data_IF_881956973808
#
_entry.id   IF_881956973808
#
_cell.length_a   1.000
_cell.length_b   1.000
_cell.length_c   1.000
_cell.angle_alpha   90.00
_cell.angle_beta   90.00
_cell.angle_gamma   90.00
#
_symmetry.space_group_name_H-M   'P 1'
#
loop_
_entity.id
_entity.type
_entity.pdbx_description
1 polymer ?
#
# COMPACT_ATOMS: atom_id res chain seq x y z
N UNK A 1 -22.48 -1.87 20.50
CA UNK A 1 -22.81 -1.75 19.18
C UNK A 1 -21.56 -1.41 18.33
N UNK A 2 -21.50 -2.46 17.60
CA UNK A 2 -20.33 -2.64 16.37
C UNK A 2 -21.03 -2.43 14.80
N UNK A 3 -20.73 -1.28 14.51
CA UNK A 3 -21.27 -0.76 13.25
C UNK A 3 -20.73 -1.70 11.96
N UNK A 4 -21.64 -1.82 10.82
CA UNK A 4 -21.10 -2.72 10.03
C UNK A 4 -20.44 -2.06 8.94
N UNK A 5 -19.15 -2.07 8.63
CA UNK A 5 -18.22 -1.31 7.65
C UNK A 5 -17.65 -1.76 6.94
N UNK A 6 -17.89 -1.64 5.81
CA UNK A 6 -17.61 -2.16 4.30
C UNK A 6 -15.96 -1.79 4.61
N UNK A 7 -14.83 -2.82 4.74
CA UNK A 7 -13.43 -2.47 4.89
C UNK A 7 -12.79 -2.25 3.97
N UNK A 8 -13.45 -2.57 2.82
CA UNK A 8 -13.50 -2.30 1.46
C UNK A 8 -13.30 -0.73 0.46
N UNK A 9 -13.84 -0.15 1.13
CA UNK A 9 -14.23 0.96 0.84
C UNK A 9 -13.28 2.57 2.01
N UNK A 10 -12.49 1.60 2.70
CA UNK A 10 -11.92 3.04 3.64
C UNK A 10 -11.20 3.21 3.01
N UNK A 11 -10.87 4.38 2.79
CA UNK A 11 -9.69 5.48 2.20
C UNK A 11 -8.88 5.73 3.16
N UNK A 12 -7.75 5.39 2.61
CA UNK A 12 -6.60 5.99 3.74
C UNK A 12 -6.69 7.37 4.17
N UNK A 13 -6.61 7.65 5.89
CA UNK A 13 -7.14 9.22 6.46
C UNK A 13 -6.44 10.41 5.66
N UNK A 14 -5.08 10.14 5.65
CA UNK A 14 -4.19 10.99 4.95
C UNK A 14 -4.65 11.38 3.66
N UNK A 15 -5.25 10.80 2.88
CA UNK A 15 -5.92 10.57 1.22
C UNK A 15 -7.08 11.79 1.41
N UNK A 16 -8.13 12.00 2.73
CA UNK A 16 -9.19 12.53 2.38
C UNK A 16 -8.45 14.24 2.19
N UNK A 17 -9.05 14.63 1.45
CA UNK A 17 -9.15 15.95 1.05
C UNK A 17 -9.07 17.22 3.00
N UNK A 18 -8.00 17.90 2.86
CA UNK A 18 -8.06 18.54 4.39
C UNK A 18 -8.99 19.37 5.02
N UNK A 19 -9.54 19.61 3.77
CA UNK A 19 -10.86 20.74 3.54
C UNK A 19 -12.01 19.91 3.91
N UNK A 20 -12.18 18.64 3.02
CA UNK A 20 -13.39 18.01 3.73
C UNK A 20 -13.26 16.79 5.24
N UNK A 21 -12.08 16.75 5.41
CA UNK A 21 -11.18 16.23 6.70
C UNK A 21 -11.96 17.46 7.66
N UNK A 22 -11.58 18.69 7.90
CA UNK A 22 -11.68 19.44 8.59
C UNK A 22 -13.08 19.52 9.43
N UNK A 23 -13.97 19.95 8.06
CA UNK A 23 -15.54 19.75 8.49
C UNK A 23 -15.73 18.41 9.09
N UNK A 24 -15.44 17.52 8.52
CA UNK A 24 -16.32 15.99 9.22
C UNK A 24 -15.57 16.10 10.55
N UNK A 25 -14.02 16.53 11.19
CA UNK A 25 -13.75 16.03 12.37
C UNK A 25 -14.66 17.65 13.35
N UNK A 26 -15.04 18.69 12.73
CA UNK A 26 -15.67 19.20 13.59
C UNK A 26 -16.62 18.65 14.08
N UNK A 27 -18.00 17.98 13.05
CA UNK A 27 -19.06 17.25 13.46
C UNK A 27 -18.81 16.26 14.47
N UNK A 28 -18.11 15.08 13.96
CA UNK A 28 -17.92 14.24 14.82
C UNK A 28 -17.45 14.36 16.52
N UNK A 29 -16.15 15.60 16.17
CA UNK A 29 -15.28 15.76 17.64
C UNK A 29 -16.07 16.94 18.02
N UNK A 30 -17.62 17.13 17.68
CA UNK A 30 -18.30 18.65 18.63
C UNK A 30 -17.36 19.96 18.75
N UNK A 31 -16.26 20.20 17.85
CA UNK A 31 -15.15 20.88 17.72
C UNK A 31 -15.86 21.98 18.23
N UNK A 32 -16.46 22.54 17.52
CA UNK A 32 -17.35 24.04 17.25
C UNK A 32 -18.77 24.27 17.14
N UNK A 33 -19.86 24.77 17.69
CA UNK A 33 -21.40 25.20 17.62
C UNK A 33 -21.71 25.21 15.81
N UNK A 34 -20.88 25.81 15.03
CA UNK A 34 -21.39 25.86 13.56
C UNK A 34 -21.20 24.72 12.96
N UNK A 35 -20.30 23.70 13.68
CA UNK A 35 -20.21 22.28 12.51
C UNK A 35 -21.12 22.30 11.70
N UNK A 36 -22.23 21.48 12.16
CA UNK A 36 -23.34 20.50 10.86
C UNK A 36 -23.35 21.77 9.84
N UNK A 37 -23.69 22.78 10.18
CA UNK A 37 -24.14 24.00 9.21
C UNK A 37 -22.42 24.11 7.96
N UNK A 38 -21.75 24.22 8.41
CA UNK A 38 -20.25 24.47 7.67
C UNK A 38 -20.14 22.82 6.73
N UNK A 39 -20.51 21.72 7.13
CA UNK A 39 -20.31 20.97 6.46
C UNK A 39 -21.73 20.65 5.58
N UNK A 40 -22.96 21.07 5.88
CA UNK A 40 -24.35 20.84 4.73
C UNK A 40 -24.07 22.18 4.37
N UNK A 41 -23.23 23.05 3.97
CA UNK A 41 -22.53 24.06 2.95
C UNK A 41 -21.98 23.91 2.12
N UNK A 42 -20.72 22.90 2.60
CA UNK A 42 -19.39 22.53 1.55
C UNK A 42 -20.22 21.05 0.88
N UNK A 43 -21.06 20.34 1.57
CA UNK A 43 -22.03 20.03 0.33
C UNK A 43 -22.50 20.07 -0.69
N UNK A 44 -22.63 21.05 -1.00
CA UNK A 44 -23.27 21.53 -1.93
C UNK A 44 -21.94 22.14 -2.70
N UNK A 45 -21.15 22.45 -2.73
CA UNK A 45 -20.14 22.64 -3.35
C UNK A 45 -18.85 21.29 -3.95
N UNK A 46 -19.22 20.08 -3.57
CA UNK A 46 -19.53 18.67 -3.95
C UNK A 46 -20.58 18.29 -4.49
N UNK A 47 -20.76 18.71 -5.81
CA UNK A 47 -21.71 17.91 -7.02
C UNK A 47 -20.68 16.63 -7.08
N UNK A 48 -22.21 16.01 -7.23
CA UNK A 48 -21.40 14.29 -7.46
C UNK A 48 -20.34 14.51 -8.39
N UNK A 49 -19.25 14.52 -8.79
CA UNK A 49 -18.02 14.45 -9.60
C UNK A 49 -17.68 12.85 -9.24
N UNK A 50 -18.87 11.95 -10.00
CA UNK A 50 -17.61 10.43 -10.25
C UNK A 50 -16.87 11.11 -10.76
N UNK A 51 -15.44 10.85 -9.89
CA UNK A 51 -14.30 10.49 -10.76
C UNK A 51 -14.36 9.75 -11.98
N UNK A 52 -14.02 10.62 -13.38
CA UNK A 52 -13.55 9.44 -14.06
C UNK A 52 -12.57 8.65 -14.13
N UNK A 53 -12.79 7.57 -14.51
CA UNK A 53 -11.68 6.10 -14.36
C UNK A 53 -10.68 6.87 -14.85
N UNK A 54 -10.27 7.83 -16.20
CA UNK A 54 -8.88 8.23 -16.45
C UNK A 54 -8.40 9.18 -14.57
N UNK A 55 -9.01 9.79 -13.87
CA UNK A 55 -8.58 10.43 -12.89
C UNK A 55 -8.39 9.36 -12.22
N UNK A 56 -8.90 8.41 -11.88
CA UNK A 56 -8.72 7.42 -11.00
C UNK A 56 -7.44 6.32 -11.05
N UNK A 57 -6.83 6.50 -12.41
CA UNK A 57 -5.72 6.12 -13.31
C UNK A 57 -4.45 6.80 -12.88
N UNK A 58 -4.84 8.33 -12.83
CA UNK A 58 -3.83 9.01 -12.87
C UNK A 58 -2.20 8.64 -12.51
N UNK A 59 -2.47 7.92 -11.04
CA UNK A 59 -1.17 7.16 -10.63
C UNK A 59 0.04 6.67 -11.80
N UNK A 60 -1.12 5.99 -12.69
CA UNK A 60 -0.50 5.14 -13.38
C UNK A 60 0.92 5.41 -14.38
N UNK A 61 0.41 7.20 -14.80
CA UNK A 61 1.53 8.11 -15.16
C UNK A 61 2.91 8.06 -14.14
N UNK A 62 2.92 7.84 -13.09
CA UNK A 62 4.10 7.81 -12.20
C UNK A 62 4.90 7.01 -12.35
N UNK A 63 6.34 7.43 -12.47
CA UNK A 63 7.80 6.44 -12.43
C UNK A 63 7.10 5.25 -11.92
N UNK A 64 7.46 4.00 -12.35
CA UNK A 64 7.31 2.92 -11.86
C UNK A 64 7.48 2.33 -9.97
N UNK A 65 8.73 3.12 -9.46
CA UNK A 65 8.93 2.95 -8.28
C UNK A 65 7.79 3.75 -7.48
N UNK A 66 7.57 5.01 -8.10
CA UNK A 66 5.49 5.39 -7.41
C UNK A 66 5.28 5.14 -7.45
N UNK A 67 4.57 3.93 -8.57
CA UNK A 67 3.78 3.56 -8.97
C UNK A 67 3.16 1.83 -8.17
N UNK A 68 4.73 1.50 -7.66
CA UNK A 68 4.67 -0.20 -6.46
C UNK A 68 4.24 0.43 -5.19
N UNK A 69 5.16 1.98 -4.85
CA UNK A 69 4.56 2.75 -3.31
C UNK A 69 3.35 2.68 -3.21
N UNK A 70 2.59 3.64 -4.03
CA UNK A 70 0.80 3.86 -4.31
C UNK A 70 0.28 2.55 -4.15
N UNK A 71 0.43 1.20 -5.22
CA UNK A 71 0.13 0.05 -4.80
C UNK A 71 0.07 -0.86 -3.55
N UNK A 72 1.17 -0.53 -2.91
CA UNK A 72 1.61 -1.05 -1.45
C UNK A 72 0.71 -0.30 -0.92
N UNK A 73 0.49 1.29 -0.67
CA UNK A 73 0.00 1.87 0.29
C UNK A 73 -1.42 1.81 -0.07
N UNK A 74 -2.04 1.73 -1.28
CA UNK A 74 -2.95 1.37 -1.34
C UNK A 74 -3.99 -0.09 -1.40
N UNK A 75 -3.21 -1.20 -1.37
CA UNK A 75 -3.43 -2.34 -1.35
C UNK A 75 -3.50 -2.89 -2.66
N UNK A 76 -3.69 -2.42 -3.80
CA UNK A 76 -3.41 -2.91 -5.22
C UNK A 76 -2.75 -3.64 -5.71
N UNK A 77 -3.44 -5.06 -6.43
CA UNK A 77 -2.84 -6.20 -6.91
C UNK A 77 -2.62 -5.98 -8.13
N UNK A 78 -3.89 -5.56 -8.96
CA UNK A 78 -3.85 -5.63 -10.22
C UNK A 78 -3.21 -5.35 -11.33
N UNK A 79 -1.75 -4.71 -11.29
CA UNK A 79 -0.90 -4.01 -12.55
C UNK A 79 0.55 -4.46 -11.73
N UNK A 80 0.25 -5.32 -10.23
CA UNK A 80 1.71 -5.34 -9.54
C UNK A 80 2.60 -6.37 -9.92
N UNK A 81 2.54 -7.38 -11.17
CA UNK A 81 3.58 -8.02 -11.53
C UNK A 81 4.28 -7.02 -12.98
N UNK A 82 3.36 -6.60 -13.39
CA UNK A 82 3.89 -5.47 -14.73
C UNK A 82 4.78 -4.49 -13.67
N UNK A 83 4.59 -4.02 -12.97
CA UNK A 83 5.33 -3.07 -12.52
C UNK A 83 6.54 -3.28 -11.43
N UNK A 84 6.91 -5.05 -11.01
CA UNK A 84 7.82 -5.29 -10.94
C UNK A 84 8.71 -5.82 -11.68
N UNK A 85 7.75 -6.37 -12.76
CA UNK A 85 9.07 -6.51 -14.01
C UNK A 85 9.55 -5.71 -14.58
N UNK A 86 8.79 -4.31 -14.58
CA UNK A 86 9.58 -3.15 -15.28
C UNK A 86 10.86 -3.01 -14.30
N UNK A 87 10.25 -2.92 -13.05
CA UNK A 87 11.36 -2.38 -12.10
C UNK A 87 12.39 -3.63 -11.58
N UNK A 88 11.99 -5.04 -11.82
CA UNK A 88 14.06 -5.88 -12.26
C UNK A 88 14.09 -5.62 -13.00
N UNK A 89 13.86 -4.77 -14.08
CA UNK A 89 14.88 -4.73 -14.79
C UNK A 89 15.65 -3.20 -14.91
N UNK A 90 15.81 -2.22 -14.33
CA UNK A 90 15.96 -1.40 -13.55
C UNK A 90 17.57 -1.88 -12.21
N UNK A 91 16.97 -2.69 -11.84
CA UNK A 91 18.13 -3.33 -10.33
C UNK A 91 19.13 -4.33 -11.46
N UNK A 92 20.34 -4.44 -10.76
CA UNK A 92 21.09 -5.68 -11.11
C UNK A 92 20.35 -6.71 -10.49
N UNK A 93 19.65 -6.85 -9.72
CA UNK A 93 19.15 -8.13 -8.88
C UNK A 93 17.23 -7.76 -8.57
N UNK A 94 17.02 -8.98 -8.47
CA UNK A 94 15.65 -9.64 -8.50
C UNK A 94 15.52 -9.13 -6.76
N UNK A 95 16.51 -9.10 -6.07
CA UNK A 95 16.57 -8.98 -4.57
C UNK A 95 16.46 -7.61 -3.74
N UNK A 96 17.03 -6.92 -4.71
CA UNK A 96 17.32 -5.43 -4.71
C UNK A 96 15.73 -4.64 -5.42
N UNK A 97 14.79 -5.17 -5.65
CA UNK A 97 13.65 -4.85 -5.78
C UNK A 97 12.94 -4.83 -4.67
N UNK A 98 13.17 -5.89 -3.76
CA UNK A 98 12.37 -6.35 -2.09
C UNK A 98 12.64 -5.50 -1.78
N UNK A 99 14.65 -5.38 -1.32
CA UNK A 99 14.81 -4.32 0.06
C UNK A 99 14.92 -3.10 -1.00
N UNK A 100 14.74 -2.29 -1.63
CA UNK A 100 14.36 -1.01 -2.19
C UNK A 100 13.20 -1.01 -2.20
N UNK A 101 12.28 -0.88 -4.01
CA UNK A 101 10.83 0.24 -3.99
C UNK A 101 9.59 -0.60 -3.06
N UNK A 102 9.77 -1.96 -2.94
CA UNK A 102 9.19 -2.71 -1.94
C UNK A 102 9.16 -2.59 -0.34
N UNK A 103 10.08 -2.75 -0.10
CA UNK A 103 10.26 -2.43 1.35
C UNK A 103 10.45 -0.74 1.77
N UNK A 104 10.71 0.15 0.86
CA UNK A 104 10.02 1.95 1.04
C UNK A 104 8.80 1.59 0.55
N UNK A 105 7.54 1.15 0.24
CA UNK A 105 6.40 0.82 0.53
C UNK A 105 5.90 0.39 1.49
N UNK A 106 6.67 -0.43 2.25
CA UNK A 106 5.96 -0.71 3.67
C UNK A 106 6.62 0.00 4.46
N UNK A 107 7.54 0.49 5.01
CA UNK A 107 8.36 1.20 5.72
C UNK A 107 7.26 2.79 5.48
N UNK A 108 6.24 3.04 4.56
CA UNK A 108 5.22 3.63 4.73
C UNK A 108 3.97 3.33 5.18
N UNK A 109 3.58 2.32 5.11
CA UNK A 109 2.39 1.35 5.37
C UNK A 109 2.63 1.20 6.86
N UNK A 110 3.80 0.68 7.60
CA UNK A 110 4.41 0.92 9.15
C UNK A 110 3.97 2.28 9.51
N UNK A 111 4.50 3.02 8.83
CA UNK A 111 4.65 4.40 9.68
C UNK A 111 3.24 5.47 9.66
N UNK A 112 2.37 4.89 8.80
CA UNK A 112 0.90 5.23 8.47
C UNK A 112 0.10 4.72 9.71
N UNK A 113 0.06 2.94 9.91
CA UNK A 113 0.02 1.97 11.17
C UNK A 113 0.44 2.41 12.48
N UNK A 114 1.21 2.47 12.61
CA UNK A 114 1.68 3.20 13.88
C UNK A 114 1.56 4.78 14.13
N UNK A 115 1.21 5.58 13.32
CA UNK A 115 0.55 7.11 13.41
C UNK A 115 -0.95 6.72 13.29
N UNK A 116 -1.65 5.81 13.71
CA UNK A 116 -3.13 5.07 13.56
C UNK A 116 -3.86 5.80 12.68
N UNK A 117 -3.01 6.07 11.80
CA UNK A 117 -3.99 6.90 10.04
C UNK A 117 -4.26 5.55 9.03
N UNK A 118 -3.53 4.51 9.21
CA UNK A 118 -4.21 3.08 8.47
C UNK A 118 -4.51 1.91 9.30
N UNK A 119 -5.95 1.36 8.65
CA UNK A 119 -6.24 0.24 9.80
C UNK A 119 -6.02 -1.53 10.00
N UNK A 120 -5.24 -2.07 10.31
CA UNK A 120 -5.19 -3.41 10.10
C UNK A 120 -6.30 -4.00 8.92
N UNK A 121 -7.20 -4.26 8.40
CA UNK A 121 -7.50 -4.78 7.30
C UNK A 121 -7.00 -4.11 6.03
N UNK A 122 -6.09 -2.27 5.98
CA UNK A 122 -5.85 -1.94 5.11
C UNK A 122 -4.08 -2.52 5.15
N UNK A 123 -3.78 -2.48 5.92
CA UNK A 123 -2.13 -3.64 6.06
C UNK A 123 -2.75 -4.79 5.49
N UNK A 124 -3.70 -5.52 5.75
CA UNK A 124 -3.73 -7.00 5.32
C UNK A 124 -3.33 -6.84 4.27
N UNK A 125 -4.04 -6.07 3.41
CA UNK A 125 -4.58 -6.02 1.63
C UNK A 125 -2.78 -5.49 1.07
N UNK A 126 -2.15 -4.60 1.81
CA UNK A 126 -1.13 -4.43 1.98
C UNK A 126 0.00 -5.34 1.34
N UNK A 127 0.03 -5.78 2.62
CA UNK A 127 0.72 -7.32 2.44
C UNK A 127 0.26 -8.55 1.64
N UNK A 128 -0.95 -8.80 1.34
CA UNK A 128 -1.22 -9.25 0.02
C UNK A 128 -0.44 -8.94 -1.60
N UNK A 129 -0.82 -8.05 -1.24
CA UNK A 129 0.30 -7.30 -2.36
C UNK A 129 1.35 -7.34 -2.55
N UNK A 130 2.60 -7.23 -1.15
CA UNK A 130 3.62 -7.01 -1.51
C UNK A 130 3.94 -9.03 -1.59
N UNK A 131 3.16 -9.91 -0.84
CA UNK A 131 2.87 -11.10 -0.97
C UNK A 131 2.93 -11.56 -2.91
N UNK A 132 2.54 -10.67 -3.21
CA UNK A 132 2.53 -11.40 -4.98
C UNK A 132 3.19 -10.72 -5.40
N UNK A 133 4.46 -9.54 -5.38
CA UNK A 133 5.40 -9.33 -5.86
C UNK A 133 6.50 -9.93 -5.67
N UNK A 134 6.55 -10.21 -4.23
CA UNK A 134 7.83 -11.55 -3.74
C UNK A 134 7.80 -12.60 -4.52
N UNK A 135 6.40 -13.23 -4.67
CA UNK A 135 6.16 -14.37 -5.64
C UNK A 135 6.53 -14.32 -7.29
N UNK A 136 6.23 -13.07 -7.86
CA UNK A 136 6.51 -12.87 -8.60
C UNK A 136 8.28 -13.04 -8.94
N UNK A 137 8.72 -12.30 -8.06
CA UNK A 137 10.20 -12.29 -8.04
C UNK A 137 11.18 -13.63 -7.57
N UNK A 138 10.37 -14.84 -7.01
CA UNK A 138 11.08 -15.71 -6.91
C UNK A 138 11.55 -16.69 -7.82
N UNK A 139 11.01 -17.06 -9.28
CA UNK A 139 11.87 -17.17 -10.19
C UNK A 139 12.68 -17.18 -10.85
N UNK A 140 12.87 -15.71 -10.83
CA UNK A 140 14.14 -14.77 -11.27
C UNK A 140 15.44 -14.81 -10.14
N UNK A 141 14.90 -15.10 -8.98
CA UNK A 141 15.88 -15.25 -7.66
C UNK A 141 16.63 -16.55 -7.85
N UNK A 142 15.69 -17.74 -8.16
CA UNK A 142 16.11 -19.33 -8.35
C UNK A 142 17.60 -19.04 -9.82
N UNK A 143 16.66 -18.53 -10.57
CA UNK A 143 17.25 -18.20 -11.75
C UNK A 143 18.85 -17.63 -11.47
N UNK A 144 18.39 -17.17 -10.89
CA UNK A 144 20.21 -15.90 -11.13
C UNK A 144 20.98 -16.90 -9.83
N UNK A 145 20.52 -17.24 -8.55
CA UNK A 145 21.32 -18.25 -7.74
C UNK A 145 21.90 -19.81 -8.63
N UNK A 146 21.34 -20.12 -10.01
CA UNK A 146 21.50 -21.48 -10.71
C UNK A 146 22.79 -20.78 -11.94
N UNK A 147 22.69 -19.37 -12.17
CA UNK A 147 23.59 -18.86 -13.08
C UNK A 147 24.57 -18.48 -12.53
N UNK A 148 24.88 -18.17 -11.16
CA UNK A 148 25.92 -17.94 -10.38
C UNK A 148 26.84 -18.69 -10.12
N UNK A 149 26.99 -19.99 -10.96
CA UNK A 149 27.91 -21.03 -10.78
C UNK A 149 28.05 -21.88 -9.33
N UNK A 150 27.07 -21.47 -8.32
CA UNK A 150 26.17 -22.34 -7.24
C UNK A 150 25.38 -23.57 -7.68
N UNK A 151 26.21 -25.00 -8.17
CA UNK A 151 25.69 -26.22 -7.85
C UNK A 151 24.88 -25.95 -7.27
N UNK A 152 23.60 -26.98 -6.44
CA UNK A 152 22.71 -26.85 -5.38
C UNK A 152 23.56 -27.11 -4.03
N UNK A 153 23.82 -25.55 -4.23
CA UNK A 153 24.66 -25.10 -2.58
C UNK A 153 24.60 -25.77 -1.52
N UNK A 154 25.02 -26.79 -1.72
CA UNK A 154 25.00 -28.03 -0.35
C UNK A 154 24.43 -27.56 1.25
N UNK A 155 23.53 -27.65 1.57
CA UNK A 155 22.67 -26.50 2.24
C UNK A 155 23.86 -26.50 3.38
N UNK A 156 24.26 -25.11 4.10
CA UNK A 156 25.28 -24.88 4.99
C UNK A 156 24.68 -25.33 6.59
N UNK A 157 23.72 -25.97 6.53
CA UNK A 157 22.95 -26.02 7.27
C UNK A 157 21.71 -26.06 7.81
N UNK A 158 20.88 -26.56 8.20
CA UNK A 158 19.41 -26.17 8.29
C UNK A 158 19.31 -24.80 9.42
N UNK A 159 18.72 -24.27 9.19
CA UNK A 159 18.16 -23.00 9.66
C UNK A 159 16.66 -22.92 10.45
N UNK A 160 16.47 -23.15 11.90
CA UNK A 160 15.19 -22.63 12.20
C UNK A 160 14.87 -21.16 12.76
N UNK A 161 14.18 -20.68 11.44
CA UNK A 161 13.75 -19.16 11.66
C UNK A 161 11.96 -19.42 11.95
N UNK A 162 11.93 -18.77 13.51
CA UNK A 162 10.46 -18.20 13.54
C UNK A 162 10.64 -17.08 14.53
N UNK A 163 9.37 -16.21 14.50
CA UNK A 163 9.04 -15.33 14.79
C UNK A 163 8.83 -15.74 16.75
N UNK A 164 9.26 -14.83 17.60
CA UNK A 164 8.57 -14.99 19.05
C UNK A 164 7.04 -14.90 19.27
N UNK A 165 6.77 -15.09 20.29
CA UNK A 165 5.06 -15.99 20.73
C UNK A 165 4.90 -14.06 21.10
N UNK A 166 3.78 -13.53 20.19
CA UNK A 166 3.57 -12.21 20.41
C UNK A 166 3.91 -11.03 19.64
N UNK A 167 5.02 -11.44 18.62
CA UNK A 167 5.39 -10.92 17.23
C UNK A 167 4.39 -10.88 16.07
#
# INVERSE_FOLDING_TARGET
DMGIVNAGQLQVYEEIPKDLLERVEDVLLNRRPDATERLVEFSKTIGRKEKTEAQQQAWRELPVVERLKHALVQGIADYIDSDVEECRHLYERPLHVIEGPLMDGMNVVGDLFGAGKMFLPQVVRSARVMKKAVAYLMPFMEAEKAKGGGGPRKARGKVLMATVKGD
#
